data_IF_096528896531
#
_entry.id   IF_096528896531
#
_cell.length_a   1.000
_cell.length_b   1.000
_cell.length_c   1.000
_cell.angle_alpha   90.00
_cell.angle_beta   90.00
_cell.angle_gamma   90.00
#
_symmetry.space_group_name_H-M   'P 1'
#
loop_
_entity.id
_entity.type
_entity.pdbx_description
1 polymer ?
#
# COMPACT_ATOMS: atom_id res chain seq x y z
N UNK A 1 3.40 12.29 20.19
CA UNK A 1 4.39 12.36 18.75
C UNK A 1 5.54 10.94 18.98
N UNK A 2 5.99 10.55 19.06
CA UNK A 2 7.16 9.39 19.02
C UNK A 2 6.39 7.96 18.17
N UNK A 3 5.18 7.55 18.58
CA UNK A 3 4.75 6.00 18.00
C UNK A 3 4.04 6.48 16.47
N UNK A 4 3.85 7.73 15.91
CA UNK A 4 3.21 7.93 14.52
C UNK A 4 4.43 7.97 14.01
N UNK A 5 5.64 7.55 14.01
CA UNK A 5 6.81 7.54 13.09
C UNK A 5 6.56 5.46 12.48
N UNK A 6 6.22 4.99 13.25
CA UNK A 6 6.25 3.39 13.10
C UNK A 6 5.19 2.86 12.27
N UNK A 7 4.26 3.31 11.95
CA UNK A 7 3.26 2.99 10.94
C UNK A 7 3.49 3.26 9.47
N UNK A 8 4.21 4.57 9.04
CA UNK A 8 4.48 4.70 7.80
C UNK A 8 5.68 3.58 7.78
N UNK A 9 6.75 3.28 8.46
CA UNK A 9 7.89 2.76 8.23
C UNK A 9 7.71 1.04 8.28
N UNK A 10 6.54 0.38 8.44
CA UNK A 10 6.46 -1.03 8.60
C UNK A 10 6.26 -1.30 7.12
N UNK A 11 4.94 -0.93 6.09
CA UNK A 11 4.69 -1.55 4.70
C UNK A 11 6.30 -1.86 4.08
N UNK A 12 7.30 -1.59 4.29
CA UNK A 12 8.46 -0.94 3.18
C UNK A 12 9.50 -2.41 3.39
N UNK A 13 9.32 -3.13 4.78
CA UNK A 13 10.25 -4.27 4.57
C UNK A 13 9.88 -5.71 4.53
N UNK A 14 9.24 -5.76 3.69
CA UNK A 14 8.99 -7.73 3.51
C UNK A 14 9.05 -8.05 2.19
N UNK A 15 9.79 -7.67 1.32
CA UNK A 15 10.53 -7.52 0.05
C UNK A 15 11.77 -8.40 -0.12
N UNK A 16 12.49 -9.08 0.39
CA UNK A 16 13.72 -9.24 0.37
C UNK A 16 13.98 -10.86 0.88
N UNK A 17 13.53 -11.80 0.11
CA UNK A 17 13.45 -12.93 1.06
C UNK A 17 12.91 -14.08 -0.14
N UNK A 18 13.25 -13.87 -1.40
CA UNK A 18 13.23 -15.50 -2.24
C UNK A 18 14.81 -16.12 -2.50
N UNK A 19 15.13 -16.52 -2.12
CA UNK A 19 15.99 -17.43 -2.73
C UNK A 19 15.74 -18.79 -3.73
N UNK A 20 16.75 -18.60 -5.22
CA UNK A 20 15.92 -19.31 -6.11
C UNK A 20 15.80 -20.83 -6.05
N UNK A 21 15.62 -21.38 -7.16
CA UNK A 21 15.72 -22.70 -7.96
C UNK A 21 15.21 -22.87 -9.17
N UNK A 22 16.21 -23.31 -9.87
CA UNK A 22 16.57 -23.22 -11.27
C UNK A 22 15.45 -24.14 -11.72
N UNK A 23 15.76 -23.66 -13.47
CA UNK A 23 15.69 -24.95 -14.07
C UNK A 23 14.19 -25.00 -15.35
N UNK A 24 14.25 -24.08 -16.57
CA UNK A 24 13.62 -24.64 -17.86
C UNK A 24 11.91 -24.90 -18.08
N UNK A 25 11.29 -23.68 -17.52
CA UNK A 25 10.11 -23.62 -17.91
C UNK A 25 10.19 -22.08 -18.52
N UNK A 26 9.15 -21.71 -19.43
CA UNK A 26 9.18 -19.92 -19.70
C UNK A 26 8.54 -18.73 -18.64
N UNK A 27 8.09 -20.01 -17.56
CA UNK A 27 7.71 -19.48 -16.39
C UNK A 27 8.88 -19.27 -15.15
N UNK A 28 10.00 -19.14 -15.40
CA UNK A 28 11.10 -19.18 -14.91
C UNK A 28 12.12 -17.73 -15.08
N UNK A 29 11.44 -16.89 -15.98
CA UNK A 29 12.30 -15.80 -16.15
C UNK A 29 12.51 -14.46 -15.00
N UNK A 30 13.12 -13.85 -14.55
CA UNK A 30 12.89 -12.86 -13.25
C UNK A 30 12.25 -11.92 -13.87
N UNK A 31 11.75 -11.73 -15.16
CA UNK A 31 10.86 -10.82 -15.19
C UNK A 31 9.41 -11.44 -15.58
N UNK A 32 9.47 -12.61 -15.83
CA UNK A 32 7.71 -13.61 -15.33
C UNK A 32 7.59 -14.12 -14.13
N UNK A 33 8.42 -13.97 -13.04
CA UNK A 33 8.25 -13.92 -11.57
C UNK A 33 7.66 -12.65 -11.40
N UNK A 34 8.41 -11.23 -11.27
CA UNK A 34 7.79 -10.20 -11.50
C UNK A 34 6.41 -9.80 -11.94
N UNK A 35 6.37 -10.14 -13.16
CA UNK A 35 4.91 -10.24 -13.65
C UNK A 35 3.60 -10.56 -12.52
N UNK A 36 4.05 -12.09 -12.47
CA UNK A 36 3.21 -13.20 -11.32
C UNK A 36 3.23 -12.22 -10.75
N UNK A 37 4.10 -11.77 -9.50
CA UNK A 37 4.15 -11.14 -8.36
C UNK A 37 2.64 -9.77 -8.44
N UNK A 38 3.23 -9.35 -9.49
CA UNK A 38 2.57 -7.85 -9.57
C UNK A 38 0.40 -8.31 -9.93
N UNK A 39 0.55 -9.74 -10.36
CA UNK A 39 -0.65 -10.02 -10.94
C UNK A 39 -1.28 -10.82 -9.65
N UNK A 40 -0.70 -11.10 -8.57
CA UNK A 40 -1.22 -12.00 -7.36
C UNK A 40 -2.12 -10.57 -6.76
N UNK A 41 -1.65 -9.35 -6.86
CA UNK A 41 -2.00 -8.20 -6.63
C UNK A 41 -3.16 -7.53 -7.10
N UNK A 42 -3.46 -7.71 -8.53
CA UNK A 42 -4.37 -7.73 -9.66
C UNK A 42 -5.54 -8.49 -9.66
N UNK A 43 -5.01 -9.49 -8.96
CA UNK A 43 -6.06 -10.83 -8.71
C UNK A 43 -6.44 -10.93 -7.42
N UNK A 44 -6.19 -10.13 -6.53
CA UNK A 44 -6.16 -10.34 -4.95
C UNK A 44 -5.93 -12.01 -4.99
N UNK A 45 -4.95 -12.11 -4.90
CA UNK A 45 -4.72 -13.57 -4.54
C UNK A 45 -4.52 -13.86 -3.07
N UNK A 46 -4.98 -14.78 -2.27
CA UNK A 46 -4.90 -15.29 -1.27
C UNK A 46 -4.01 -14.82 -0.34
N UNK A 47 -2.29 -14.97 -0.95
CA UNK A 47 -1.63 -14.30 0.19
C UNK A 47 -1.81 -12.65 0.85
N UNK A 48 -1.85 -12.09 -1.17
CA UNK A 48 -1.85 -10.50 -0.56
C UNK A 48 -3.11 -9.95 0.09
N UNK A 49 -4.41 -10.60 0.66
CA UNK A 49 -5.93 -10.79 1.26
C UNK A 49 -5.09 -10.89 2.82
N UNK A 50 -4.59 -11.98 2.61
CA UNK A 50 -4.02 -12.60 3.99
C UNK A 50 -3.51 -11.65 4.49
N UNK A 51 -2.32 -10.65 3.74
CA UNK A 51 -1.58 -9.81 4.24
C UNK A 51 -2.23 -9.00 4.45
N UNK A 52 -3.14 -8.38 4.07
CA UNK A 52 -4.02 -6.96 3.95
C UNK A 52 -4.79 -7.58 4.75
N UNK A 53 -5.33 -8.88 5.72
CA UNK A 53 -6.14 -8.61 6.46
C UNK A 53 -4.91 -8.38 8.07
N UNK A 54 -4.11 -9.06 7.95
CA UNK A 54 -2.83 -9.33 8.59
C UNK A 54 -2.67 -7.77 9.65
N UNK A 55 -2.38 -6.81 8.10
CA UNK A 55 -2.24 -4.94 8.37
C UNK A 55 -3.01 -4.67 8.98
N UNK A 56 -4.39 -4.96 8.54
CA UNK A 56 -5.58 -4.01 8.86
C UNK A 56 -6.16 -4.83 10.55
N UNK A 57 -5.59 -6.23 10.62
CA UNK A 57 -6.62 -6.51 11.89
C UNK A 57 -5.06 -6.02 13.03
N UNK A 58 -4.45 -5.23 13.11
CA UNK A 58 -3.36 -4.55 13.46
C UNK A 58 -3.59 -3.19 13.83
N UNK A 59 -4.84 -2.47 13.02
CA UNK A 59 -5.14 -1.23 13.07
C UNK A 59 -5.92 -0.80 14.11
N UNK A 60 -5.65 -0.39 14.96
CA UNK A 60 -6.47 0.29 16.28
C UNK A 60 -7.22 1.37 16.19
N UNK A 61 -6.71 2.24 15.22
CA UNK A 61 -7.03 4.14 15.29
C UNK A 61 -8.92 3.64 14.31
N UNK A 62 -8.84 2.85 13.59
CA UNK A 62 -10.44 2.30 13.24
C UNK A 62 -11.36 1.38 13.63
N UNK A 63 -12.45 2.05 14.08
CA UNK A 63 -13.62 1.36 14.27
C UNK A 63 -13.84 0.26 13.17
N UNK A 64 -14.90 -1.20 13.03
CA UNK A 64 -15.29 -2.37 12.37
C UNK A 64 -15.72 -1.51 11.15
N UNK A 65 -16.56 -0.81 10.99
CA UNK A 65 -16.95 0.07 9.73
C UNK A 65 -15.60 0.37 8.86
N UNK A 66 -15.42 1.69 9.64
CA UNK A 66 -13.78 2.48 9.29
C UNK A 66 -13.16 1.03 8.43
N UNK A 67 -12.43 0.19 8.91
CA UNK A 67 -12.04 -1.04 8.75
C UNK A 67 -12.00 -2.02 7.65
N UNK A 68 -13.40 -2.24 7.30
CA UNK A 68 -13.81 -2.74 6.29
C UNK A 68 -13.96 -2.39 4.91
N UNK A 69 -14.16 -0.91 5.73
CA UNK A 69 -14.17 0.36 3.86
C UNK A 69 -12.24 0.04 3.70
N UNK A 70 -11.83 0.63 4.76
CA UNK A 70 -10.09 0.12 4.01
C UNK A 70 -9.79 -1.00 3.38
N UNK A 71 -10.17 -2.34 4.07
CA UNK A 71 -10.01 -3.24 3.55
C UNK A 71 -10.45 -3.42 1.40
N UNK A 72 -11.99 -2.86 1.40
CA UNK A 72 -12.58 -2.68 0.38
C UNK A 72 -11.92 -1.54 -0.49
N UNK A 73 -11.24 -0.65 -0.17
CA UNK A 73 -10.25 0.58 -0.93
C UNK A 73 -9.12 0.21 -1.15
N UNK A 74 -8.45 -0.89 -0.28
CA UNK A 74 -6.96 -1.47 -0.29
C UNK A 74 -7.32 -2.15 -1.48
N UNK A 75 -7.99 -2.91 -1.77
CA UNK A 75 -8.57 -4.54 -3.06
C UNK A 75 -8.71 -3.47 -4.44
N UNK A 76 -9.51 -2.39 -4.06
CA UNK A 76 -9.63 -1.55 -5.19
C UNK A 76 -8.60 -1.04 -5.48
N UNK A 77 -7.79 -0.69 -4.57
CA UNK A 77 -5.77 0.20 -5.11
C UNK A 77 -4.87 -0.90 -5.56
N UNK A 78 -4.81 -2.07 -5.16
CA UNK A 78 -4.14 -2.87 -5.60
C UNK A 78 -4.56 -3.53 -7.33
N UNK A 79 -6.15 -3.52 -7.13
CA UNK A 79 -6.39 -4.35 -8.66
C UNK A 79 -6.47 -3.02 -9.92
N UNK A 80 -6.56 -2.02 -9.15
CA UNK A 80 -6.10 -0.61 -9.98
C UNK A 80 -4.82 -0.25 -10.66
N UNK A 81 -3.60 -0.97 -9.97
CA UNK A 81 -2.18 -1.17 -10.20
C UNK A 81 -1.84 -1.33 -11.71
N UNK A 82 -1.07 -0.72 -12.07
CA UNK A 82 -0.80 -1.12 -13.01
C UNK A 82 0.55 -0.94 -13.46
N UNK A 83 1.61 -1.30 -14.20
CA UNK A 83 3.28 -1.58 -13.79
C UNK A 83 3.89 -1.75 -15.91
N UNK A 84 4.86 -1.64 -15.87
CA UNK A 84 5.53 -1.28 -16.75
C UNK A 84 7.39 -2.06 -16.37
N UNK A 85 7.22 -3.49 -16.64
CA UNK A 85 9.12 -3.56 -17.22
C UNK A 85 9.92 -2.71 -17.80
N UNK A 86 10.89 -2.30 -17.27
CA UNK A 86 11.96 -0.93 -18.12
C UNK A 86 12.89 -2.02 -18.04
N UNK A 87 13.47 -2.72 -17.38
CA UNK A 87 14.90 -3.59 -17.72
C UNK A 87 14.88 -4.82 -16.46
N UNK A 88 16.11 -5.54 -16.89
CA UNK A 88 16.48 -6.55 -16.08
C UNK A 88 17.79 -6.90 -15.97
N UNK A 89 18.47 -6.48 -14.73
CA UNK A 89 19.54 -6.45 -14.36
C UNK A 89 19.69 -8.43 -14.31
N UNK A 90 20.93 -9.26 -14.64
CA UNK A 90 21.25 -10.87 -14.21
C UNK A 90 22.30 -10.81 -13.39
N UNK A 91 22.63 -10.98 -12.33
CA UNK A 91 24.16 -11.22 -11.63
C UNK A 91 24.33 -12.24 -10.75
N UNK A 92 24.66 -13.46 -12.04
CA UNK A 92 24.82 -14.93 -11.27
C UNK A 92 23.29 -15.59 -10.68
N UNK A 93 23.10 -15.91 -9.69
CA UNK A 93 22.32 -16.44 -9.40
C UNK A 93 20.98 -15.41 -8.78
N UNK A 94 21.30 -14.17 -8.70
CA UNK A 94 20.53 -12.80 -8.29
C UNK A 94 20.09 -12.05 -9.53
N UNK A 95 18.59 -11.65 -9.92
CA UNK A 95 18.26 -10.90 -10.29
C UNK A 95 17.10 -9.41 -10.38
N UNK A 96 17.42 -8.68 -10.99
CA UNK A 96 16.63 -7.30 -10.23
C UNK A 96 15.67 -6.90 -11.43
N UNK A 97 14.56 -6.80 -11.54
CA UNK A 97 13.74 -6.38 -12.49
C UNK A 97 13.19 -5.52 -11.98
N UNK A 98 13.57 -4.38 -12.78
CA UNK A 98 13.36 -3.11 -13.00
C UNK A 98 11.79 -2.19 -13.79
N UNK A 99 11.10 -2.07 -12.90
CA UNK A 99 9.66 -2.15 -12.41
C UNK A 99 9.24 -0.18 -12.36
N UNK A 100 7.90 0.15 -13.38
CA UNK A 100 7.26 1.31 -13.27
C UNK A 100 6.23 0.85 -12.98
N UNK A 101 5.69 1.13 -11.85
CA UNK A 101 3.94 0.97 -11.23
C UNK A 101 3.54 2.34 -11.50
N UNK A 102 2.12 2.58 -11.15
CA UNK A 102 1.20 3.54 -11.49
C UNK A 102 0.31 3.41 -10.54
N UNK A 103 0.00 3.73 -9.63
CA UNK A 103 -1.07 4.14 -8.42
C UNK A 103 -2.03 4.93 -8.15
N UNK A 104 -2.84 4.99 -7.61
CA UNK A 104 -3.62 6.35 -6.66
C UNK A 104 -2.52 6.98 -5.56
N UNK A 105 -2.48 7.87 -5.72
CA UNK A 105 -1.61 8.78 -4.84
C UNK A 105 -2.03 9.19 -3.46
N UNK A 106 -2.08 7.74 -2.87
CA UNK A 106 -2.37 7.86 -0.99
C UNK A 106 -1.91 8.78 -0.40
N UNK A 107 -0.71 8.46 -0.60
CA UNK A 107 0.82 9.05 -0.05
C UNK A 107 0.49 10.73 -0.13
N UNK A 108 0.19 11.36 -1.19
CA UNK A 108 0.16 12.86 -0.71
C UNK A 108 -1.62 13.21 -0.59
N UNK A 109 -2.45 12.20 -0.63
CA UNK A 109 -3.88 12.81 0.17
C UNK A 109 -3.76 12.56 1.75
N UNK A 110 -3.03 11.22 2.28
CA UNK A 110 -2.50 11.48 3.74
C UNK A 110 -1.54 12.67 4.02
N UNK A 111 -0.52 13.05 3.57
CA UNK A 111 -0.01 14.17 3.74
C UNK A 111 -0.68 15.23 4.04
N UNK A 112 -1.79 15.71 2.93
CA UNK A 112 -2.38 16.52 2.62
C UNK A 112 -3.74 16.63 3.89
N UNK A 113 -4.39 15.22 3.96
CA UNK A 113 -4.92 15.10 5.32
C UNK A 113 -4.39 15.79 6.66
N UNK A 114 -3.20 15.51 6.73
CA UNK A 114 -2.66 15.74 8.27
C UNK A 114 -1.98 16.93 8.67
N UNK A 115 -2.09 17.72 6.76
CA UNK A 115 -1.92 19.06 6.83
C UNK A 115 -3.10 19.92 7.68
N UNK A 116 -4.56 19.23 6.94
CA UNK A 116 -5.52 19.85 7.34
C UNK A 116 -6.19 19.67 8.41
N UNK A 117 -5.77 18.27 9.28
CA UNK A 117 -5.77 18.25 10.76
C UNK A 117 -4.64 19.41 11.60
N UNK A 118 -3.80 19.48 11.09
CA UNK A 118 -3.13 20.72 11.92
C UNK A 118 -3.28 22.07 11.61
N UNK A 119 -3.96 22.33 10.23
CA UNK A 119 -4.44 23.64 10.25
C UNK A 119 -5.93 24.08 10.63
N UNK A 120 -6.86 22.99 11.11
CA UNK A 120 -7.96 22.85 11.30
C UNK A 120 -8.38 21.90 12.66
N UNK A 121 -7.74 21.86 13.74
CA UNK A 121 -7.73 20.63 14.63
C UNK A 121 -9.29 20.72 15.61
N UNK A 122 -10.20 21.71 15.59
CA UNK A 122 -11.36 22.24 15.90
C UNK A 122 -12.38 21.27 15.15
N UNK A 123 -12.41 20.83 14.27
CA UNK A 123 -12.93 20.31 13.06
C UNK A 123 -12.56 18.45 13.84
N UNK A 124 -11.92 18.11 14.77
CA UNK A 124 -11.76 16.35 14.56
C UNK A 124 -11.67 16.98 16.25
N UNK A 125 -12.08 17.19 16.96
CA UNK A 125 -12.52 17.25 18.60
C UNK A 125 -13.84 16.92 18.89
N UNK A 126 -14.18 16.11 19.87
CA UNK A 126 -15.21 15.72 20.87
C UNK A 126 -15.94 16.78 21.62
N UNK A 127 -17.08 16.65 21.91
CA UNK A 127 -17.77 17.50 22.49
C UNK A 127 -17.10 18.28 23.57
N UNK A 128 -16.08 17.76 24.15
CA UNK A 128 -15.33 17.90 25.46
C UNK A 128 -13.98 18.78 24.64
N UNK A 129 -13.74 19.25 23.65
CA UNK A 129 -12.80 19.83 22.98
C UNK A 129 -11.51 18.68 23.05
N UNK A 130 -11.59 17.47 23.04
CA UNK A 130 -10.50 16.32 23.27
C UNK A 130 -10.43 15.50 21.28
N UNK A 131 -9.39 15.50 21.10
CA UNK A 131 -9.02 15.22 19.78
C UNK A 131 -9.65 13.63 19.72
N UNK A 132 -10.71 13.55 18.75
CA UNK A 132 -11.35 12.04 17.96
C UNK A 132 -10.81 11.45 17.12
N UNK A 133 -9.95 10.54 17.60
CA UNK A 133 -9.76 9.67 16.70
C UNK A 133 -10.74 9.23 15.18
N UNK A 134 -12.02 8.63 15.71
CA UNK A 134 -12.86 8.25 14.89
C UNK A 134 -13.42 9.44 13.53
N UNK A 135 -13.01 10.77 14.07
CA UNK A 135 -13.50 12.07 13.25
C UNK A 135 -12.68 11.82 12.05
N UNK A 136 -11.56 11.85 12.50
CA UNK A 136 -10.07 12.29 11.67
C UNK A 136 -9.67 10.82 11.08
N UNK A 137 -10.35 9.67 11.54
CA UNK A 137 -9.64 8.29 10.82
C UNK A 137 -11.32 8.47 9.32
N UNK A 138 -12.20 9.08 10.13
CA UNK A 138 -13.42 9.09 8.68
C UNK A 138 -12.95 9.96 7.56
N UNK A 139 -12.57 11.58 8.25
CA UNK A 139 -12.37 12.28 6.97
C UNK A 139 -11.33 11.55 6.21
N UNK A 140 -9.89 10.99 6.85
CA UNK A 140 -8.84 10.30 5.98
C UNK A 140 -9.43 9.50 4.55
N UNK A 141 -10.93 8.38 5.44
CA UNK A 141 -11.32 7.80 4.62
C UNK A 141 -11.80 8.05 3.62
N UNK A 142 -12.90 9.46 3.14
CA UNK A 142 -13.34 9.68 2.42
C UNK A 142 -12.84 10.24 1.64
N UNK A 143 -11.54 11.03 2.24
CA UNK A 143 -10.41 11.43 1.31
C UNK A 143 -9.71 10.66 0.18
N UNK A 144 -9.67 9.43 0.79
CA UNK A 144 -9.08 8.33 0.26
C UNK A 144 -9.78 7.33 -1.12
N UNK A 145 -11.17 7.55 -0.80
CA UNK A 145 -12.02 7.20 -1.41
C UNK A 145 -12.14 8.36 -2.51
N UNK A 146 -12.31 9.07 -2.48
CA UNK A 146 -12.71 10.19 -3.43
C UNK A 146 -10.64 10.90 -4.03
N UNK A 147 -10.10 10.39 -4.09
CA UNK A 147 -8.82 10.22 -4.49
C UNK A 147 -8.43 9.48 -6.05
N UNK A 148 -8.19 10.54 -7.29
CA UNK A 148 -7.95 10.35 -8.50
C UNK A 148 -6.61 10.14 -8.81
N UNK A 149 -6.03 11.05 -8.42
CA UNK A 149 -4.62 11.41 -9.00
C UNK A 149 -4.06 10.60 -9.14
N UNK A 150 -2.75 9.93 -9.96
CA UNK A 150 -1.96 9.04 -10.02
C UNK A 150 -0.70 9.25 -10.09
N UNK A 151 0.42 8.02 -9.10
CA UNK A 151 1.74 8.76 -9.24
C UNK A 151 2.25 7.82 -9.76
N UNK A 152 3.95 7.64 -10.48
CA UNK A 152 4.53 6.82 -10.55
C UNK A 152 5.60 6.55 -9.94
N UNK A 153 6.20 5.23 -9.51
CA UNK A 153 7.38 5.04 -9.03
C UNK A 153 7.82 4.04 -9.78
N UNK A 154 9.46 3.96 -9.73
CA UNK A 154 10.13 3.14 -10.43
C UNK A 154 10.64 2.41 -9.24
N UNK A 155 11.14 1.11 -9.44
CA UNK A 155 11.27 0.11 -8.30
C UNK A 155 12.08 -0.77 -8.76
N UNK A 156 13.11 -1.42 -7.95
CA UNK A 156 13.47 -2.67 -8.83
C UNK A 156 13.01 -4.09 -7.91
N UNK A 157 12.67 -5.02 -8.39
CA UNK A 157 12.01 -5.98 -7.69
C UNK A 157 12.95 -7.36 -7.57
#
# INVERSE_FOLDING_TARGET
>A
MKHLKIIVGTLAVMLLALVGCSINDLSNTPTKQTELFFNKYQTLDQSVLDDLNHVVAAETQFNTEQRERYKELMKKHYQNLTYKIKDEEVNGNTAVVIGEIEVTDYANVLRDSESYLSENPQEFQNDLGEYDVTLYSEYRLNKLEEAKDKVKYTLGV
#
